data_IF_165250137210
#
_entry.id   IF_165250137210
#
_cell.length_a   1.000
_cell.length_b   1.000
_cell.length_c   1.000
_cell.angle_alpha   90.00
_cell.angle_beta   90.00
_cell.angle_gamma   90.00
#
_symmetry.space_group_name_H-M   'P 1'
#
loop_
_entity.id
_entity.type
_entity.pdbx_description
1 polymer ?
#
# COMPACT_ATOMS: atom_id res chain seq x y z
N UNK A 1 15.74 -40.51 13.89
CA UNK A 1 15.39 -41.36 12.89
C UNK A 1 15.74 -40.09 11.90
N UNK A 2 16.56 -40.03 10.65
CA UNK A 2 16.42 -39.35 9.93
C UNK A 2 14.90 -40.06 8.98
N UNK A 3 14.17 -38.58 9.01
CA UNK A 3 12.82 -38.43 8.15
C UNK A 3 12.77 -38.86 6.58
N UNK A 4 12.73 -39.20 5.96
CA UNK A 4 12.67 -39.46 4.43
C UNK A 4 12.37 -38.30 3.87
N UNK A 5 12.99 -37.59 3.36
CA UNK A 5 12.42 -36.48 2.40
C UNK A 5 11.66 -36.50 1.25
N UNK A 6 10.05 -36.24 1.08
CA UNK A 6 9.72 -36.98 -0.35
C UNK A 6 8.06 -35.58 -1.15
N UNK A 7 8.34 -35.17 -1.97
CA UNK A 7 7.01 -34.30 -1.89
C UNK A 7 5.96 -34.40 -1.26
N UNK A 8 5.40 -35.07 -0.69
CA UNK A 8 4.40 -35.29 0.30
C UNK A 8 4.48 -34.49 1.58
N UNK A 9 5.76 -34.88 2.03
CA UNK A 9 6.21 -34.39 3.26
C UNK A 9 6.74 -32.94 3.07
N UNK A 10 7.36 -32.47 2.03
CA UNK A 10 7.57 -30.60 1.71
C UNK A 10 6.76 -30.27 1.26
N UNK A 11 5.46 -30.40 0.97
CA UNK A 11 4.17 -29.76 0.22
C UNK A 11 3.78 -28.81 1.50
N UNK A 12 3.27 -27.41 0.98
CA UNK A 12 3.01 -26.61 2.33
C UNK A 12 3.89 -25.23 1.89
N UNK A 13 3.87 -24.05 2.93
CA UNK A 13 4.60 -22.90 2.68
C UNK A 13 5.78 -23.17 3.71
N UNK A 14 6.27 -22.53 3.84
CA UNK A 14 7.56 -22.52 5.19
C UNK A 14 8.16 -20.68 5.24
N UNK A 15 8.14 -20.49 6.29
CA UNK A 15 9.13 -19.23 6.79
C UNK A 15 10.48 -19.28 6.91
N UNK A 16 11.24 -18.37 6.81
CA UNK A 16 12.32 -18.40 7.02
C UNK A 16 12.74 -18.40 8.50
N UNK A 17 13.88 -18.72 9.07
CA UNK A 17 13.93 -18.73 10.78
C UNK A 17 15.25 -18.35 10.79
N UNK A 18 16.63 -18.87 10.13
CA UNK A 18 17.31 -17.81 9.95
C UNK A 18 18.49 -18.70 8.68
N UNK A 19 19.59 -18.34 8.21
CA UNK A 19 20.31 -18.25 7.63
C UNK A 19 22.14 -18.11 8.27
N UNK A 20 22.66 -19.49 8.05
CA UNK A 20 23.97 -19.75 8.78
C UNK A 20 24.94 -19.77 7.63
N UNK A 21 26.17 -19.00 7.68
CA UNK A 21 27.24 -19.25 6.39
C UNK A 21 28.53 -19.91 7.34
N UNK A 22 28.90 -20.96 6.96
CA UNK A 22 29.92 -21.87 7.03
C UNK A 22 31.20 -21.60 6.40
N UNK A 23 32.47 -21.21 6.97
CA UNK A 23 33.47 -20.80 6.10
C UNK A 23 34.44 -22.32 6.16
N UNK A 24 35.12 -22.36 5.22
CA UNK A 24 36.14 -23.61 5.31
C UNK A 24 37.17 -23.86 6.48
N UNK A 25 37.14 -22.74 7.44
CA UNK A 25 38.03 -22.80 8.57
C UNK A 25 36.98 -23.27 9.53
N UNK A 26 35.17 -23.70 9.62
CA UNK A 26 35.04 -24.10 10.76
C UNK A 26 33.89 -22.51 11.50
N UNK A 27 34.42 -21.43 11.29
CA UNK A 27 34.20 -20.38 11.49
C UNK A 27 32.67 -20.17 11.13
N UNK A 28 31.13 -19.87 11.69
CA UNK A 28 29.72 -19.82 11.49
C UNK A 28 29.99 -18.19 11.35
N UNK A 29 29.37 -17.35 10.25
CA UNK A 29 29.12 -16.55 10.15
C UNK A 29 27.67 -16.61 10.34
N UNK A 30 26.85 -15.82 11.45
CA UNK A 30 25.45 -16.07 11.41
C UNK A 30 25.58 -14.63 11.01
N UNK A 31 24.14 -14.78 10.10
CA UNK A 31 23.43 -13.20 9.30
C UNK A 31 24.07 -13.34 7.98
N UNK A 32 24.31 -14.16 7.09
CA UNK A 32 24.69 -14.06 5.77
C UNK A 32 23.89 -13.35 5.03
N UNK A 33 22.58 -13.56 5.31
CA UNK A 33 21.55 -12.44 4.30
C UNK A 33 20.82 -11.01 5.52
N UNK A 34 22.31 -10.95 6.73
CA UNK A 34 21.78 -9.61 7.68
C UNK A 34 21.38 -10.35 9.05
N UNK A 35 21.13 -10.16 10.14
CA UNK A 35 20.16 -10.00 11.33
C UNK A 35 18.49 -10.40 10.92
N UNK A 36 18.39 -9.31 10.09
CA UNK A 36 16.50 -9.29 9.78
C UNK A 36 15.97 -10.09 8.43
N UNK A 37 16.59 -10.95 8.09
CA UNK A 37 16.58 -11.75 6.85
C UNK A 37 15.24 -12.71 7.39
N UNK A 38 14.13 -12.47 6.46
CA UNK A 38 12.80 -12.82 6.53
C UNK A 38 12.55 -13.37 5.13
N UNK A 39 11.87 -14.52 4.74
CA UNK A 39 11.52 -15.29 3.64
C UNK A 39 10.49 -16.41 3.94
N UNK A 40 10.07 -16.80 2.69
CA UNK A 40 9.02 -17.81 2.24
C UNK A 40 9.44 -18.77 1.07
N UNK A 41 9.30 -19.88 0.98
CA UNK A 41 8.89 -21.13 0.12
C UNK A 41 7.95 -21.95 0.11
N UNK A 42 7.56 -22.10 -0.69
CA UNK A 42 6.63 -23.02 -1.16
C UNK A 42 6.54 -24.05 -1.94
N UNK A 43 5.90 -25.35 -1.57
CA UNK A 43 6.36 -26.56 -2.38
C UNK A 43 5.04 -27.08 -2.47
N UNK A 44 4.16 -27.12 -3.76
CA UNK A 44 3.11 -27.48 -4.19
C UNK A 44 2.86 -29.54 -4.42
N UNK A 45 2.22 -30.04 -4.28
CA UNK A 45 2.07 -31.13 -4.12
C UNK A 45 2.33 -31.75 -5.58
N UNK A 46 1.84 -30.92 -6.31
CA UNK A 46 2.32 -31.30 -8.10
C UNK A 46 3.92 -30.85 -8.53
N UNK A 47 4.31 -30.45 -7.32
CA UNK A 47 6.15 -30.31 -7.80
C UNK A 47 6.33 -28.96 -8.61
N UNK A 48 5.60 -28.14 -8.14
CA UNK A 48 5.75 -26.52 -8.44
C UNK A 48 6.56 -26.08 -6.72
N UNK A 49 7.35 -24.78 -7.12
CA UNK A 49 7.88 -24.03 -6.25
C UNK A 49 8.17 -22.52 -6.43
N UNK A 50 8.32 -21.77 -4.94
CA UNK A 50 8.56 -20.58 -5.26
C UNK A 50 9.54 -20.27 -4.41
N UNK A 51 10.57 -19.28 -3.92
CA UNK A 51 11.08 -19.01 -3.27
C UNK A 51 11.21 -17.70 -3.26
N UNK A 52 11.21 -16.85 -1.99
CA UNK A 52 11.60 -14.93 -1.57
C UNK A 52 12.15 -14.97 -0.75
N UNK A 53 13.33 -14.25 -0.51
CA UNK A 53 13.96 -14.08 0.87
C UNK A 53 14.36 -12.97 0.37
N UNK A 54 14.26 -11.98 1.69
CA UNK A 54 13.99 -10.25 1.44
C UNK A 54 15.69 -10.22 3.06
N UNK A 55 16.84 -9.91 2.86
CA UNK A 55 17.38 -9.36 3.99
C UNK A 55 18.29 -7.66 3.97
N UNK A 56 18.79 -7.35 4.25
CA UNK A 56 20.08 -6.60 4.50
C UNK A 56 21.80 -7.64 4.36
N UNK A 57 22.42 -7.60 3.71
CA UNK A 57 24.18 -7.79 3.82
C UNK A 57 24.87 -6.75 3.63
N UNK A 58 25.69 -6.08 4.57
CA UNK A 58 26.83 -4.58 5.02
C UNK A 58 26.25 -3.23 4.53
N UNK A 59 24.60 -3.64 5.10
CA UNK A 59 23.76 -2.23 4.86
C UNK A 59 22.80 -2.13 3.31
N UNK A 60 23.41 -2.69 2.77
CA UNK A 60 22.33 -3.24 1.01
C UNK A 60 21.52 -4.30 1.13
N UNK A 61 20.47 -4.12 0.57
CA UNK A 61 18.65 -4.73 0.63
C UNK A 61 19.76 -5.84 -0.80
N UNK A 62 19.09 -7.08 -0.19
CA UNK A 62 19.50 -8.35 -0.86
C UNK A 62 17.86 -9.07 -0.89
N UNK A 63 17.80 -9.20 -1.85
CA UNK A 63 16.38 -10.29 -2.24
C UNK A 63 16.85 -11.31 -3.59
N UNK A 64 16.82 -12.44 -3.02
CA UNK A 64 16.48 -13.42 -3.42
C UNK A 64 15.05 -13.95 -3.46
N UNK A 65 14.46 -13.89 -4.88
CA UNK A 65 13.32 -14.94 -5.28
C UNK A 65 13.81 -15.23 -6.84
N UNK A 66 13.45 -16.68 -6.87
CA UNK A 66 13.29 -17.47 -7.95
C UNK A 66 11.88 -18.62 -7.90
N UNK A 67 11.39 -19.26 -9.11
CA UNK A 67 10.40 -19.97 -9.51
C UNK A 67 10.44 -21.10 -9.85
N UNK A 68 10.05 -22.51 -9.97
CA UNK A 68 9.99 -23.44 -11.00
C UNK A 68 9.48 -24.53 -10.16
N UNK A 69 10.52 -25.52 -10.91
CA UNK A 69 9.59 -27.02 -10.46
C UNK A 69 10.76 -27.63 -9.27
N UNK A 70 10.42 -28.60 -8.43
CA UNK A 70 11.04 -29.30 -7.62
C UNK A 70 11.06 -30.85 -7.91
N UNK A 71 12.12 -31.59 -7.65
CA UNK A 71 12.82 -33.11 -7.27
C UNK A 71 12.91 -33.71 -6.05
N UNK A 72 12.53 -34.48 -5.19
CA UNK A 72 13.53 -34.86 -4.52
C UNK A 72 14.42 -36.68 -4.66
N UNK A 73 15.26 -36.49 -4.50
CA UNK A 73 15.63 -38.28 -4.28
C UNK A 73 17.41 -38.49 -3.42
N UNK A 74 17.38 -39.35 -2.86
CA UNK A 74 18.23 -39.43 -2.32
C UNK A 74 18.59 -38.86 -0.86
N UNK A 75 17.90 -37.36 -0.12
CA UNK A 75 18.71 -36.83 0.72
C UNK A 75 18.76 -35.02 0.06
N UNK A 76 18.86 -35.08 -1.52
CA UNK A 76 19.02 -34.75 -2.64
C UNK A 76 17.68 -33.32 -2.55
N UNK A 77 17.44 -32.44 -2.44
CA UNK A 77 16.21 -31.65 -3.25
C UNK A 77 16.65 -31.00 -4.34
N UNK A 78 16.29 -30.82 -5.35
CA UNK A 78 16.59 -29.49 -6.80
C UNK A 78 15.77 -28.91 -6.65
N UNK A 79 15.95 -27.86 -7.27
CA UNK A 79 15.03 -26.55 -7.93
C UNK A 79 15.20 -26.15 -8.95
N UNK A 80 14.63 -26.71 -9.84
CA UNK A 80 14.43 -26.57 -11.23
C UNK A 80 13.75 -25.23 -11.41
N UNK A 81 14.95 -24.34 -11.81
CA UNK A 81 14.56 -22.66 -11.25
C UNK A 81 14.80 -22.36 -13.41
N UNK A 82 13.07 -22.08 -13.28
CA UNK A 82 12.55 -21.70 -14.16
C UNK A 82 12.51 -19.78 -14.75
N UNK A 83 12.56 -19.18 -13.62
CA UNK A 83 12.72 -17.44 -12.96
C UNK A 83 12.96 -17.71 -12.37
N UNK A 84 14.08 -16.37 -12.17
CA UNK A 84 14.77 -15.64 -10.94
C UNK A 84 15.08 -14.43 -11.25
N UNK A 85 15.35 -13.75 -10.27
CA UNK A 85 16.14 -12.80 -10.31
C UNK A 85 17.85 -12.71 -10.46
N UNK A 86 18.38 -12.43 -10.53
CA UNK A 86 20.10 -12.39 -11.12
C UNK A 86 20.63 -12.88 -9.56
N UNK A 87 21.26 -13.65 -9.25
CA UNK A 87 22.18 -14.49 -9.96
C UNK A 87 21.78 -15.91 -10.37
N UNK A 88 19.97 -15.91 -9.87
CA UNK A 88 19.16 -17.43 -10.01
C UNK A 88 19.33 -17.91 -11.45
N UNK A 89 20.12 -17.97 -12.28
CA UNK A 89 19.82 -18.69 -13.41
C UNK A 89 19.98 -19.93 -13.79
N UNK A 90 20.26 -20.45 -12.60
CA UNK A 90 20.54 -22.11 -13.20
C UNK A 90 20.04 -22.88 -11.34
N UNK A 91 19.90 -23.83 -11.60
CA UNK A 91 19.27 -25.27 -11.01
C UNK A 91 20.05 -25.44 -9.57
N UNK A 92 19.14 -25.07 -8.59
CA UNK A 92 19.75 -25.24 -7.12
C UNK A 92 19.95 -26.44 -6.81
N UNK A 93 20.49 -26.90 -5.99
CA UNK A 93 20.50 -28.36 -5.48
C UNK A 93 20.70 -28.31 -4.54
N UNK A 94 20.19 -28.65 -2.98
CA UNK A 94 20.07 -28.72 -1.62
C UNK A 94 20.36 -29.83 -1.08
N UNK A 95 20.80 -30.34 0.02
CA UNK A 95 20.56 -30.94 1.10
C UNK A 95 19.83 -30.70 1.84
N UNK A 96 18.66 -31.47 1.62
CA UNK A 96 17.34 -31.33 3.00
C UNK A 96 17.26 -32.28 3.73
N UNK A 97 16.76 -31.84 5.03
CA UNK A 97 16.71 -32.61 6.08
C UNK A 97 15.51 -31.86 6.95
N UNK A 98 14.43 -32.79 7.32
CA UNK A 98 13.18 -32.16 8.44
C UNK A 98 13.72 -32.90 9.60
N UNK A 99 14.16 -31.91 10.61
CA UNK A 99 14.53 -31.82 11.56
C UNK A 99 13.48 -32.45 12.59
N UNK A 100 12.02 -31.78 12.26
CA UNK A 100 10.85 -32.48 12.55
C UNK A 100 9.82 -32.27 11.50
N UNK A 101 8.50 -32.28 11.85
CA UNK A 101 7.58 -32.33 11.32
C UNK A 101 7.19 -30.58 10.40
N UNK A 102 7.64 -29.96 11.44
CA UNK A 102 7.08 -28.82 10.90
C UNK A 102 8.69 -27.84 10.66
N UNK A 103 10.02 -28.35 10.59
CA UNK A 103 11.56 -27.74 10.96
C UNK A 103 12.36 -28.36 9.78
N UNK A 104 11.98 -27.54 8.53
CA UNK A 104 12.80 -27.97 7.11
C UNK A 104 14.32 -27.59 7.38
N UNK A 105 15.65 -27.88 7.33
CA UNK A 105 16.86 -27.43 6.99
C UNK A 105 17.44 -27.90 5.73
N UNK A 106 17.58 -26.59 4.84
CA UNK A 106 18.31 -26.94 3.62
C UNK A 106 19.29 -26.10 3.48
N UNK A 107 20.29 -27.11 2.87
CA UNK A 107 21.57 -26.61 2.98
C UNK A 107 22.39 -26.42 1.22
N UNK A 108 23.43 -26.06 1.28
CA UNK A 108 24.24 -25.78 -0.23
C UNK A 108 25.21 -27.49 0.33
N UNK A 109 25.64 -27.79 -0.99
CA UNK A 109 27.08 -28.55 -1.02
C UNK A 109 28.20 -27.80 -0.47
N UNK A 110 29.15 -28.23 0.45
CA UNK A 110 30.23 -27.91 0.87
C UNK A 110 31.10 -27.18 -0.61
N UNK A 111 31.07 -26.28 -0.91
CA UNK A 111 32.11 -25.29 -1.73
C UNK A 111 33.02 -24.91 -1.28
N UNK A 112 34.15 -24.95 -2.10
CA UNK A 112 35.74 -24.46 -1.28
C UNK A 112 35.70 -23.24 -0.82
N UNK A 113 34.62 -22.30 -0.71
CA UNK A 113 34.69 -21.63 -0.23
C UNK A 113 33.19 -21.01 1.11
N UNK A 114 32.36 -21.75 0.99
CA UNK A 114 31.62 -21.69 2.21
C UNK A 114 29.95 -22.48 1.79
N UNK A 115 29.21 -22.72 3.13
CA UNK A 115 28.18 -23.63 2.80
C UNK A 115 27.35 -22.99 3.42
N UNK A 116 26.36 -22.44 3.31
CA UNK A 116 24.87 -21.93 3.24
C UNK A 116 23.76 -22.97 4.00
N UNK A 117 23.35 -23.03 5.34
CA UNK A 117 22.67 -23.39 5.94
C UNK A 117 21.33 -22.79 6.33
N UNK A 118 20.03 -22.80 5.55
CA UNK A 118 18.87 -22.35 5.66
C UNK A 118 17.80 -23.17 6.75
N UNK A 119 16.94 -22.24 7.54
CA UNK A 119 16.54 -23.40 8.69
C UNK A 119 14.69 -22.68 8.41
N UNK A 120 13.88 -23.56 8.41
CA UNK A 120 12.54 -22.99 7.51
C UNK A 120 11.65 -23.69 8.37
N UNK A 121 10.14 -22.92 9.09
CA UNK A 121 9.36 -23.49 9.86
C UNK A 121 8.04 -23.24 9.10
N UNK A 122 7.66 -24.50 9.35
CA UNK A 122 6.27 -24.74 8.40
C UNK A 122 5.29 -23.91 8.70
N UNK A 123 4.47 -23.16 7.98
CA UNK A 123 3.47 -22.58 7.94
C UNK A 123 2.15 -23.36 8.64
N UNK A 124 1.37 -23.72 9.62
CA UNK A 124 0.42 -24.15 9.83
C UNK A 124 -1.04 -24.19 9.27
N UNK A 125 -1.04 -25.19 8.59
CA UNK A 125 -2.27 -25.41 7.46
C UNK A 125 -4.02 -24.87 8.29
N UNK A 126 -3.80 -24.44 9.40
CA UNK A 126 -4.93 -23.91 10.02
C UNK A 126 -5.02 -22.86 11.14
N UNK A 127 -3.85 -21.88 10.54
CA UNK A 127 -4.14 -20.18 10.32
C UNK A 127 -3.66 -20.09 9.76
N UNK A 128 -4.55 -18.96 8.58
CA UNK A 128 -3.47 -18.00 7.49
C UNK A 128 -3.02 -17.88 8.24
N UNK A 129 -1.68 -17.70 7.25
CA UNK A 129 -0.79 -17.33 7.51
C UNK A 129 -0.93 -15.87 7.19
N UNK A 130 -0.62 -14.74 8.23
CA UNK A 130 -1.14 -13.26 8.42
C UNK A 130 -0.80 -12.63 6.70
N UNK A 131 0.10 -13.19 5.66
CA UNK A 131 0.22 -12.30 4.27
C UNK A 131 -0.92 -12.78 3.56
N UNK A 132 -1.63 -13.46 3.92
CA UNK A 132 -2.98 -13.94 2.20
C UNK A 132 -3.66 -13.27 2.80
N UNK A 133 -4.15 -12.84 3.98
CA UNK A 133 -5.58 -12.21 5.02
C UNK A 133 -5.00 -10.61 3.96
N UNK A 134 -3.85 -10.05 4.62
CA UNK A 134 -3.54 -8.40 4.54
C UNK A 134 -3.54 -8.29 3.05
N UNK A 135 -3.49 -8.69 1.85
CA UNK A 135 -3.03 -8.15 0.47
C UNK A 135 -4.45 -8.51 0.56
N UNK A 136 -5.91 -9.45 0.97
CA UNK A 136 -6.94 -9.28 0.39
C UNK A 136 -7.67 -8.09 1.44
N UNK A 137 -7.70 -8.01 2.46
CA UNK A 137 -8.15 -7.24 3.73
C UNK A 137 -8.49 -5.92 3.03
N UNK A 138 -7.60 -4.60 2.59
CA UNK A 138 -7.69 -3.57 1.94
C UNK A 138 -8.46 -3.61 0.42
N UNK A 139 -8.33 -4.73 -0.08
CA UNK A 139 -9.38 -4.58 -1.41
C UNK A 139 -11.04 -4.95 -0.58
N UNK A 140 -11.03 -5.30 -0.01
CA UNK A 140 -12.44 -5.79 0.35
C UNK A 140 -13.24 -4.57 1.06
N UNK A 141 -12.18 -3.77 1.80
CA UNK A 141 -12.50 -1.86 2.22
C UNK A 141 -12.75 -1.32 0.95
N UNK A 142 -12.00 -1.47 -0.28
CA UNK A 142 -11.85 -0.27 -1.25
C UNK A 142 -12.90 -0.78 -1.87
N UNK A 143 -13.55 -2.02 -1.93
CA UNK A 143 -14.96 -2.41 -2.55
C UNK A 143 -15.97 -1.91 -1.83
N UNK A 144 -16.04 -1.82 -0.31
CA UNK A 144 -16.87 -1.46 0.31
C UNK A 144 -16.72 0.17 0.40
N UNK A 145 -15.56 0.90 0.55
CA UNK A 145 -15.62 2.39 0.10
C UNK A 145 -16.44 2.70 -1.36
N UNK A 146 -16.00 1.57 -2.47
CA UNK A 146 -16.63 2.27 -3.53
C UNK A 146 -18.16 2.15 -3.72
N UNK A 147 -18.83 0.93 -3.06
CA UNK A 147 -20.19 0.57 -3.03
C UNK A 147 -20.88 1.96 -2.29
N UNK A 148 -20.23 2.40 -1.19
CA UNK A 148 -21.12 3.24 -0.36
C UNK A 148 -21.30 4.65 -1.17
N UNK A 149 -19.70 5.06 -1.50
CA UNK A 149 -19.70 6.45 -2.85
C UNK A 149 -21.05 6.20 -4.17
N UNK A 150 -20.85 4.65 -4.52
CA UNK A 150 -21.93 4.76 -5.57
C UNK A 150 -23.56 4.73 -4.95
N UNK A 151 -23.64 4.86 -3.82
CA UNK A 151 -25.21 5.10 -2.96
C UNK A 151 -25.17 6.45 -2.27
N UNK A 152 -24.23 7.07 -2.20
CA UNK A 152 -24.27 8.55 -1.54
C UNK A 152 -25.22 9.61 -2.86
N UNK A 153 -25.50 10.46 -2.15
CA UNK A 153 -25.50 11.83 -3.02
C UNK A 153 -24.67 12.40 -3.85
N UNK A 154 -24.60 13.11 -4.57
CA UNK A 154 -23.96 14.21 -4.99
C UNK A 154 -23.33 15.20 -4.11
N UNK A 155 -23.95 15.96 -3.32
CA UNK A 155 -23.75 16.25 -2.26
C UNK A 155 -22.41 15.73 -0.98
N UNK A 156 -22.84 14.58 -0.72
CA UNK A 156 -22.34 13.72 0.15
C UNK A 156 -20.70 13.15 -0.93
N UNK A 157 -20.92 12.82 -1.74
CA UNK A 157 -19.45 12.42 -2.60
C UNK A 157 -18.42 13.66 -2.99
N UNK A 158 -19.29 15.03 -2.87
CA UNK A 158 -18.75 15.98 -2.78
C UNK A 158 -17.94 16.61 -1.53
N UNK A 159 -18.62 16.05 -0.60
CA UNK A 159 -17.76 16.14 0.91
C UNK A 159 -16.73 15.35 1.51
N UNK A 160 -16.91 14.27 0.94
CA UNK A 160 -16.27 13.57 0.78
C UNK A 160 -14.80 13.75 0.05
N UNK A 161 -14.88 13.89 -1.09
CA UNK A 161 -13.75 14.27 -1.88
C UNK A 161 -13.16 15.53 -1.47
N UNK A 162 -13.79 16.46 -0.74
CA UNK A 162 -13.36 17.64 -0.11
C UNK A 162 -12.61 17.37 1.03
N UNK A 163 -12.69 16.37 1.93
CA UNK A 163 -12.43 16.02 3.33
C UNK A 163 -11.38 15.40 2.71
N UNK A 164 -10.65 14.48 2.16
CA UNK A 164 -9.91 14.17 1.43
C UNK A 164 -8.67 14.75 0.79
N UNK A 165 -9.30 15.21 0.09
CA UNK A 165 -8.06 16.52 -0.90
C UNK A 165 -8.01 17.43 0.29
N UNK A 166 -8.36 17.82 1.23
CA UNK A 166 -8.05 19.04 2.38
C UNK A 166 -6.90 18.33 3.03
N UNK A 167 -7.00 17.04 3.24
CA UNK A 167 -6.12 16.06 4.30
C UNK A 167 -4.82 15.99 3.84
N UNK A 168 -4.90 15.54 2.46
CA UNK A 168 -3.86 15.71 1.33
C UNK A 168 -3.14 16.79 1.31
N UNK A 169 -4.07 17.88 0.98
CA UNK A 169 -3.47 19.46 1.24
C UNK A 169 -2.49 19.55 2.62
N UNK A 170 -3.08 19.58 3.58
CA UNK A 170 -2.74 19.62 4.69
C UNK A 170 -1.09 19.25 5.13
N UNK A 171 -1.17 17.70 4.54
CA UNK A 171 -0.01 16.84 4.64
C UNK A 171 0.77 17.06 4.21
N UNK A 172 0.72 18.34 2.67
CA UNK A 172 1.69 18.44 1.91
C UNK A 172 2.61 20.07 2.31
N UNK A 173 1.86 20.67 3.05
CA UNK A 173 1.68 22.11 3.78
C UNK A 173 2.78 21.27 4.79
N UNK A 174 2.89 20.40 5.67
CA UNK A 174 3.64 20.17 6.76
C UNK A 174 4.99 19.84 6.20
N UNK A 175 5.07 19.32 4.56
CA UNK A 175 6.56 18.93 4.36
C UNK A 175 7.39 20.28 4.29
N UNK A 176 8.96 19.84 4.69
CA UNK A 176 9.60 21.15 4.62
C UNK A 176 9.83 21.73 3.14
N UNK A 177 9.89 23.55 2.95
CA UNK A 177 9.52 23.98 2.44
C UNK A 177 10.44 23.29 0.69
N UNK A 178 11.14 22.81 0.71
CA UNK A 178 12.06 22.75 -0.49
C UNK A 178 10.87 21.66 -1.04
N UNK A 179 10.07 20.93 0.21
CA UNK A 179 9.38 19.84 -0.80
C UNK A 179 8.63 20.01 -0.89
N UNK A 180 7.91 20.84 -0.71
CA UNK A 180 6.39 21.83 -1.06
C UNK A 180 6.46 22.20 -2.50
N UNK A 181 5.14 21.82 -3.42
CA UNK A 181 5.02 22.07 -5.33
C UNK A 181 4.56 23.37 -4.52
N UNK A 182 4.85 24.37 -5.25
CA UNK A 182 4.49 25.42 -5.29
C UNK A 182 2.53 25.65 -6.20
N UNK A 183 2.91 24.97 -7.27
CA UNK A 183 1.44 24.29 -8.06
C UNK A 183 0.63 23.70 -6.88
N UNK A 184 0.39 22.93 -6.43
CA UNK A 184 -0.67 22.55 -5.06
C UNK A 184 -0.92 23.31 -4.22
N UNK A 185 -0.10 24.42 -3.90
CA UNK A 185 -0.26 25.39 -2.68
C UNK A 185 -1.14 26.00 -3.57
N UNK A 186 -0.66 26.64 -4.39
CA UNK A 186 -2.08 27.64 -5.39
C UNK A 186 -3.11 27.05 -5.61
N UNK A 187 -3.62 25.91 -5.05
CA UNK A 187 -4.94 25.23 -5.53
C UNK A 187 -5.66 25.21 -3.82
N UNK A 188 -5.33 26.11 -3.03
CA UNK A 188 -6.24 26.48 -1.74
C UNK A 188 -7.02 26.93 -1.71
N UNK A 189 -7.24 28.38 -3.07
CA UNK A 189 -8.00 28.89 -2.97
C UNK A 189 -9.64 28.02 -3.62
N UNK A 190 -8.91 27.04 -4.44
CA UNK A 190 -9.99 26.09 -5.65
C UNK A 190 -10.62 25.36 -3.96
N UNK A 191 -9.66 24.72 -3.41
CA UNK A 191 -10.46 23.46 -2.76
C UNK A 191 -11.36 24.29 -1.63
N UNK A 192 -10.86 25.58 -0.95
CA UNK A 192 -11.69 26.36 -0.18
C UNK A 192 -13.19 26.70 -0.70
N UNK A 193 -12.96 26.93 -2.28
CA UNK A 193 -14.35 27.26 -3.15
C UNK A 193 -15.28 25.93 -3.10
N UNK A 194 -14.26 24.50 -3.37
CA UNK A 194 -15.24 23.32 -3.51
C UNK A 194 -16.13 23.55 -1.68
N UNK A 195 -15.38 23.51 -0.77
CA UNK A 195 -15.97 23.43 0.62
C UNK A 195 -17.33 24.08 0.48
N UNK A 196 -16.94 25.71 0.18
CA UNK A 196 -18.56 26.46 0.18
C UNK A 196 -19.21 26.22 -0.55
N UNK A 197 -19.22 25.55 -1.55
CA UNK A 197 -20.27 24.89 -2.73
C UNK A 197 -20.87 23.75 -2.11
N UNK A 198 -20.02 22.81 -1.51
CA UNK A 198 -20.51 21.18 -0.67
C UNK A 198 -21.44 21.47 0.47
N UNK A 199 -20.87 22.56 1.10
CA UNK A 199 -21.41 23.35 2.05
C UNK A 199 -22.84 24.34 2.22
N UNK A 200 -23.45 24.78 0.86
CA UNK A 200 -24.50 25.61 0.46
C UNK A 200 -24.53 26.29 -0.35
N UNK A 201 -22.72 27.19 -0.09
CA UNK A 201 -22.89 28.22 -0.88
C UNK A 201 -22.62 28.41 -2.06
N UNK A 202 -24.02 29.09 -2.52
CA UNK A 202 -24.16 28.75 -3.95
C UNK A 202 -23.38 29.65 -5.03
N UNK A 203 -22.70 30.73 -4.82
CA UNK A 203 -21.77 31.49 -5.32
C UNK A 203 -20.52 31.04 -5.69
N UNK A 204 -20.35 30.19 -4.89
CA UNK A 204 -18.65 29.32 -5.03
C UNK A 204 -18.40 28.57 -6.43
N UNK A 205 -19.83 28.07 -7.01
CA UNK A 205 -19.71 27.54 -8.74
C UNK A 205 -19.19 28.29 -9.47
N UNK A 206 -19.25 29.68 -9.84
CA UNK A 206 -18.15 30.59 -10.39
C UNK A 206 -16.39 30.30 -10.21
N UNK A 207 -16.66 30.54 -8.81
CA UNK A 207 -15.33 30.09 -8.43
C UNK A 207 -14.39 28.94 -8.41
N UNK A 208 -15.12 27.76 -8.61
CA UNK A 208 -15.40 26.50 -8.57
C UNK A 208 -14.65 26.37 -10.24
N UNK A 209 -15.59 26.65 -10.91
CA UNK A 209 -15.63 26.57 -12.73
C UNK A 209 -14.40 27.90 -13.06
N UNK A 210 -14.25 28.63 -12.63
CA UNK A 210 -13.06 29.33 -12.62
C UNK A 210 -11.73 29.00 -12.87
N UNK A 211 -11.87 28.07 -11.47
CA UNK A 211 -10.06 27.68 -10.96
C UNK A 211 -9.51 26.36 -11.21
N UNK A 212 -10.78 25.77 -11.66
CA UNK A 212 -10.53 24.54 -13.34
C UNK A 212 -10.46 24.89 -14.17
N UNK A 213 -11.02 25.89 -15.11
CA UNK A 213 -10.43 26.39 -16.55
C UNK A 213 -9.09 27.08 -16.01
N UNK A 214 -8.50 27.78 -15.45
CA UNK A 214 -7.21 27.94 -15.04
C UNK A 214 -6.05 27.03 -15.57
N UNK A 215 -6.93 25.84 -14.48
CA UNK A 215 -5.48 24.43 -14.45
C UNK A 215 -5.59 23.98 -15.95
N UNK A 216 -7.05 23.51 -16.57
CA UNK A 216 -6.69 23.51 -17.87
C UNK A 216 -5.93 24.18 -18.73
N UNK A 217 -5.85 25.22 -18.64
CA UNK A 217 -5.06 26.04 -19.74
C UNK A 217 -3.92 26.42 -19.49
N UNK A 218 -3.57 25.75 -17.96
CA UNK A 218 -1.76 26.29 -17.13
C UNK A 218 -0.74 24.89 -17.98
N UNK A 219 0.36 25.58 -17.78
CA UNK A 219 1.00 24.20 -17.86
C UNK A 219 1.04 22.79 -17.87
N UNK A 220 0.45 23.18 -16.19
CA UNK A 220 0.16 21.77 -15.56
C UNK A 220 -0.92 21.21 -15.91
N UNK A 221 -1.40 21.19 -16.95
CA UNK A 221 -2.55 19.94 -17.88
C UNK A 221 -1.87 20.30 -19.44
N UNK A 222 -0.67 19.03 -19.39
CA UNK A 222 -0.17 18.57 -20.56
C UNK A 222 -0.47 16.95 -20.34
N UNK A 223 -0.32 16.48 -21.72
CA UNK A 223 -0.29 15.10 -21.99
C UNK A 223 0.77 14.45 -22.15
N UNK A 224 1.94 15.34 -21.79
CA UNK A 224 3.41 14.73 -21.80
C UNK A 224 3.69 13.83 -21.31
N UNK A 225 2.91 12.93 -20.39
CA UNK A 225 3.18 11.63 -19.50
C UNK A 225 3.86 12.23 -17.84
N UNK A 226 4.72 11.98 -17.29
CA UNK A 226 5.62 11.64 -16.00
C UNK A 226 6.55 13.01 -15.79
N UNK A 227 7.13 13.64 -17.01
CA UNK A 227 8.11 14.11 -17.60
C UNK A 227 7.86 15.64 -17.42
N UNK A 228 6.68 16.02 -17.23
CA UNK A 228 6.36 17.50 -17.18
C UNK A 228 6.96 18.17 -16.06
N UNK A 229 6.51 19.45 -16.36
CA UNK A 229 6.60 20.82 -15.24
C UNK A 229 6.21 20.51 -14.04
N UNK A 230 6.88 20.10 -12.75
CA UNK A 230 6.29 19.75 -11.44
C UNK A 230 5.07 19.52 -11.15
N UNK A 231 5.09 18.01 -11.85
CA UNK A 231 3.85 17.19 -11.68
C UNK A 231 2.63 17.56 -11.07
N UNK A 232 1.59 17.59 -11.77
CA UNK A 232 0.58 17.82 -11.29
C UNK A 232 -0.18 16.07 -10.78
N UNK A 233 0.39 15.37 -10.76
CA UNK A 233 0.75 13.71 -10.32
C UNK A 233 0.85 14.03 -8.88
N UNK A 234 1.42 15.09 -8.08
CA UNK A 234 1.27 14.85 -7.08
C UNK A 234 0.05 14.76 -6.24
N UNK A 235 -0.39 13.93 -4.86
CA UNK A 235 -1.56 13.20 -4.70
C UNK A 235 -2.53 14.42 -4.27
N UNK A 236 -1.87 15.25 -3.22
CA UNK A 236 -2.73 16.43 -3.23
C UNK A 236 -3.36 17.31 -4.34
N UNK A 237 -2.90 17.80 -5.01
CA UNK A 237 -3.59 18.85 -6.64
C UNK A 237 -3.95 18.24 -6.91
N UNK A 238 -4.00 16.34 -7.17
CA UNK A 238 -4.94 15.41 -8.13
C UNK A 238 -6.32 15.42 -7.14
N UNK A 239 -6.02 15.09 -6.16
CA UNK A 239 -7.16 15.13 -5.18
C UNK A 239 -8.22 16.11 -4.79
N UNK A 240 -7.50 17.90 -4.96
CA UNK A 240 -8.30 18.70 -5.17
C UNK A 240 -8.84 18.85 -6.52
N UNK A 241 -8.21 18.50 -7.63
CA UNK A 241 -8.90 18.76 -9.35
C UNK A 241 -9.84 17.50 -8.84
N UNK A 242 -10.20 16.31 -8.66
CA UNK A 242 -10.84 15.57 -8.99
C UNK A 242 -12.12 15.90 -7.73
N UNK A 243 -12.27 16.51 -6.54
CA UNK A 243 -12.91 17.01 -5.71
C UNK A 243 -13.68 18.37 -6.54
N UNK A 244 -12.90 19.14 -7.17
CA UNK A 244 -13.72 20.05 -7.92
C UNK A 244 -14.42 19.41 -9.45
N UNK A 245 -14.05 18.43 -9.54
CA UNK A 245 -14.98 17.57 -10.70
C UNK A 245 -15.85 16.98 -10.02
N UNK A 246 -15.72 16.58 -8.59
CA UNK A 246 -16.88 15.65 -7.99
C UNK A 246 -17.89 16.92 -7.95
N UNK A 247 -17.39 18.19 -7.65
CA UNK A 247 -18.71 19.35 -7.22
C UNK A 247 -19.67 19.84 -8.61
N UNK A 248 -18.51 19.63 -9.19
CA UNK A 248 -19.39 20.13 -10.90
C UNK A 248 -20.27 19.22 -11.16
N UNK A 249 -19.73 17.74 -11.14
CA UNK A 249 -20.42 16.60 -12.51
C UNK A 249 -21.45 15.95 -11.28
N UNK A 250 -20.64 15.85 -10.31
CA UNK A 250 -22.04 14.66 -8.95
C UNK A 250 -21.58 13.24 -9.02
N UNK A 251 -20.20 13.40 -10.54
CA UNK A 251 -19.91 12.06 -10.59
C UNK A 251 -19.39 10.97 -9.46
N UNK A 252 -19.67 9.81 -9.25
CA UNK A 252 -19.14 8.51 -8.37
C UNK A 252 -17.72 8.66 -8.83
N UNK A 253 -17.18 8.52 -10.22
CA UNK A 253 -15.55 8.20 -10.95
C UNK A 253 -14.98 9.52 -9.85
N UNK A 254 -15.03 10.44 -9.88
CA UNK A 254 -14.28 11.48 -9.65
C UNK A 254 -13.95 11.23 -7.67
N UNK A 255 -15.07 10.64 -6.83
CA UNK A 255 -15.11 10.78 -5.38
C UNK A 255 -13.87 9.78 -5.11
N UNK A 256 -14.04 8.37 -6.38
CA UNK A 256 -13.34 7.42 -6.47
C UNK A 256 -11.88 7.48 -6.71
N UNK A 257 -11.10 8.20 -8.07
CA UNK A 257 -9.94 9.18 -7.97
C UNK A 257 -9.94 10.11 -6.71
N UNK A 258 -10.55 10.69 -5.85
CA UNK A 258 -10.22 11.15 -4.68
C UNK A 258 -9.54 10.33 -3.81
N UNK A 259 -10.28 9.02 -3.76
CA UNK A 259 -10.10 8.25 -2.80
C UNK A 259 -8.88 7.56 -2.78
N UNK A 260 -8.21 6.89 -4.05
CA UNK A 260 -7.31 6.54 -5.08
C UNK A 260 -5.89 7.35 -4.50
N UNK A 261 -6.16 8.86 -4.40
CA UNK A 261 -5.03 9.56 -4.38
C UNK A 261 -4.55 9.65 -2.93
N UNK A 262 -5.44 8.64 -1.91
CA UNK A 262 -5.37 8.81 -0.80
C UNK A 262 -4.68 8.07 -0.30
N UNK A 263 -5.05 6.51 -0.93
CA UNK A 263 -4.31 5.26 -0.56
C UNK A 263 -2.53 5.44 -1.26
N UNK A 264 -2.78 6.09 -2.51
CA UNK A 264 -1.36 6.61 -3.35
C UNK A 264 0.02 6.74 -1.76
N UNK A 265 -0.79 8.18 -1.74
CA UNK A 265 -0.41 8.65 -1.21
C UNK A 265 -0.08 7.93 0.74
N UNK A 266 -1.06 7.02 0.80
CA UNK A 266 -0.56 6.57 2.56
C UNK A 266 0.47 5.88 3.01
N UNK A 267 1.36 5.24 2.20
CA UNK A 267 2.83 4.41 2.40
C UNK A 267 3.48 5.47 2.71
N UNK A 268 3.54 6.99 1.96
CA UNK A 268 4.29 7.94 2.24
C UNK A 268 3.96 9.18 2.94
N UNK A 269 3.59 9.15 3.59
CA UNK A 269 3.31 10.19 5.15
C UNK A 269 4.65 9.32 6.01
N UNK A 270 5.47 10.23 6.92
CA UNK A 270 6.14 10.84 7.45
C UNK A 270 6.33 9.73 8.66
N UNK A 271 6.39 8.37 8.58
CA UNK A 271 6.72 7.16 9.78
C UNK A 271 8.14 7.26 9.79
N UNK A 272 8.94 7.85 10.72
CA UNK A 272 10.11 7.55 10.87
C UNK A 272 11.06 6.53 10.33
N UNK A 273 12.03 7.28 9.32
CA UNK A 273 12.82 6.98 7.86
C UNK A 273 14.14 6.15 8.55
N UNK A 274 13.97 5.39 9.96
CA UNK A 274 14.38 4.62 10.95
C UNK A 274 13.81 2.97 11.22
N UNK A 275 12.29 3.18 11.00
CA UNK A 275 11.70 2.12 11.08
C UNK A 275 11.79 1.08 9.89
N UNK A 276 11.41 -0.82 10.13
CA UNK A 276 11.15 -1.09 9.09
C UNK A 276 10.24 -0.64 8.64
N UNK A 277 9.92 -0.66 6.71
CA UNK A 277 8.80 -0.61 5.97
C UNK A 277 7.50 -1.34 6.65
N UNK A 278 6.72 -0.36 7.51
CA UNK A 278 5.68 -0.74 7.48
C UNK A 278 4.28 -2.01 6.36
N UNK A 279 3.94 -2.74 6.64
CA UNK A 279 3.74 -2.99 5.46
C UNK A 279 2.76 -2.08 4.45
N UNK A 280 3.17 -1.49 3.18
CA UNK A 280 2.17 -0.97 2.86
C UNK A 280 0.60 -1.20 2.46
N UNK A 281 0.13 -2.11 2.77
CA UNK A 281 -0.75 -3.10 2.43
C UNK A 281 -1.75 -2.63 4.26
N UNK A 282 -0.96 -2.40 5.14
CA UNK A 282 -1.50 -2.29 6.32
C UNK A 282 -1.72 -0.68 6.35
N UNK A 283 -0.94 0.47 5.33
CA UNK A 283 -1.55 1.73 5.54
C UNK A 283 -2.43 1.84 4.47
N UNK A 284 -2.77 1.18 3.52
CA UNK A 284 -4.06 1.07 2.69
C UNK A 284 -5.42 1.04 2.83
N UNK A 285 -5.04 -0.62 3.94
CA UNK A 285 -6.09 -0.60 5.59
C UNK A 285 -6.59 0.34 5.88
N UNK A 286 -5.81 1.23 6.85
CA UNK A 286 -6.04 2.05 7.90
C UNK A 286 -6.94 3.54 7.40
N UNK A 287 -6.12 3.99 5.49
CA UNK A 287 -6.23 4.67 4.94
C UNK A 287 -7.92 4.46 4.89
N UNK A 288 -8.30 3.26 3.80
CA UNK A 288 -9.76 3.01 4.05
C UNK A 288 -10.57 2.74 4.85
N UNK A 289 -10.29 2.50 6.16
CA UNK A 289 -11.12 2.42 7.27
C UNK A 289 -11.44 3.34 7.78
N UNK A 290 -10.41 5.02 7.42
CA UNK A 290 -10.58 6.19 8.11
C UNK A 290 -11.88 6.28 7.13
N UNK A 291 -11.58 6.29 5.53
CA UNK A 291 -12.53 6.51 5.15
C UNK A 291 -13.82 5.94 4.87
N UNK A 292 -14.18 5.11 5.55
CA UNK A 292 -15.54 4.34 5.66
C UNK A 292 -15.85 5.40 7.53
N UNK A 293 -15.07 5.64 8.17
CA UNK A 293 -15.78 6.83 9.11
C UNK A 293 -15.86 7.96 8.80
N UNK A 294 -15.06 8.09 7.85
CA UNK A 294 -15.36 9.94 7.24
C UNK A 294 -16.76 9.39 6.83
N UNK A 295 -17.18 8.66 5.39
CA UNK A 295 -18.24 8.06 5.33
C UNK A 295 -19.29 8.06 5.89
N UNK A 296 -19.30 7.27 7.25
CA UNK A 296 -20.14 6.96 8.37
C UNK A 296 -20.99 8.46 9.06
N UNK A 297 -19.68 9.55 9.18
CA UNK A 297 -20.13 10.72 9.43
C UNK A 297 -20.85 11.72 8.75
N UNK A 298 -20.48 11.55 7.16
CA UNK A 298 -21.14 12.34 6.60
C UNK A 298 -22.72 12.07 6.33
N UNK A 299 -23.28 10.17 5.77
CA UNK A 299 -24.38 9.88 6.09
C UNK A 299 -24.96 10.44 7.16
N UNK A 300 -24.42 10.57 8.28
CA UNK A 300 -25.13 11.40 9.36
C UNK A 300 -25.86 12.92 8.75
N UNK A 301 -25.43 13.76 7.75
CA UNK A 301 -26.07 14.83 7.73
C UNK A 301 -26.62 14.68 6.00
N UNK A 302 -27.28 13.30 5.38
CA UNK A 302 -27.47 12.98 4.08
C UNK A 302 -28.58 13.86 3.48
N UNK A 303 -29.19 14.49 4.60
CA UNK A 303 -30.80 15.31 4.03
C UNK A 303 -30.42 16.72 4.09
N UNK A 304 -29.45 17.47 4.81
CA UNK A 304 -29.18 18.88 4.34
C UNK A 304 -28.38 18.60 3.18
N UNK A 305 -26.96 17.56 3.08
CA UNK A 305 -26.51 17.84 1.81
C UNK A 305 -26.65 17.47 0.87
N UNK A 306 -28.11 16.69 0.02
CA UNK A 306 -28.77 16.60 -0.90
C UNK A 306 -29.20 17.85 -1.02
N UNK A 307 -29.79 18.91 -0.20
CA UNK A 307 -30.27 20.31 -0.29
C UNK A 307 -29.05 21.57 -0.67
N UNK A 308 -28.51 21.11 -0.43
CA UNK A 308 -26.62 21.98 -0.67
C UNK A 308 -26.65 22.79 -1.83
N UNK A 309 -26.76 21.87 -3.04
CA UNK A 309 -26.23 22.76 -4.15
C UNK A 309 -27.51 23.95 -4.58
N UNK A 310 -29.01 23.74 -3.59
CA UNK A 310 -30.13 24.74 -3.96
C UNK A 310 -29.47 25.62 -2.53
N UNK A 311 -28.71 26.15 -1.93
CA UNK A 311 -28.74 27.17 -0.80
C UNK A 311 -29.00 26.35 0.27
N UNK A 312 -27.99 26.62 1.72
CA UNK A 312 -28.54 26.26 2.74
C UNK A 312 -28.31 28.02 3.53
N UNK A 313 -29.21 27.90 4.72
CA UNK A 313 -29.36 29.18 5.57
C UNK A 313 -27.95 28.86 6.46
N UNK A 314 -27.23 30.67 6.25
CA UNK A 314 -26.06 30.40 6.92
C UNK A 314 -25.44 29.97 7.79
N UNK A 315 -26.68 29.76 9.19
CA UNK A 315 -26.56 29.21 10.18
C UNK A 315 -26.46 27.63 9.85
N UNK A 316 -26.77 26.75 9.01
CA UNK A 316 -27.03 25.35 8.86
C UNK A 316 -25.44 25.27 8.36
N UNK A 317 -24.60 25.76 7.17
CA UNK A 317 -23.39 25.85 6.09
C UNK A 317 -22.47 25.84 7.45
N UNK A 318 -22.69 27.01 8.88
CA UNK A 318 -21.89 27.24 9.67
C UNK A 318 -21.30 25.70 10.36
N UNK A 319 -22.88 25.29 10.98
CA UNK A 319 -22.87 23.93 11.86
C UNK A 319 -21.75 22.77 10.68
N UNK A 320 -22.59 22.99 9.34
CA UNK A 320 -21.95 21.97 8.98
C UNK A 320 -20.49 22.30 8.55
N UNK A 321 -20.08 23.01 8.39
CA UNK A 321 -18.55 23.06 8.49
C UNK A 321 -17.68 23.18 10.04
N UNK A 322 -18.27 23.24 10.78
CA UNK A 322 -17.82 22.74 12.55
C UNK A 322 -17.93 21.07 12.58
N UNK A 323 -19.11 20.33 11.87
CA UNK A 323 -19.14 19.58 12.14
C UNK A 323 -18.75 18.38 11.19
N UNK A 324 -18.27 18.69 9.99
CA UNK A 324 -17.97 17.79 8.55
C UNK A 324 -16.47 18.65 8.54
N UNK A 325 -16.22 19.67 7.87
CA UNK A 325 -14.58 20.44 7.50
C UNK A 325 -13.97 20.20 8.52
N UNK A 326 -13.94 20.79 9.69
CA UNK A 326 -13.08 20.41 10.82
C UNK A 326 -12.59 19.03 10.95
N UNK A 327 -13.46 17.76 10.99
CA UNK A 327 -13.17 16.65 11.60
C UNK A 327 -12.33 15.51 10.18
N UNK A 328 -13.14 16.44 8.70
CA UNK A 328 -12.88 15.30 8.07
C UNK A 328 -11.39 15.76 7.37
N UNK A 329 -11.31 17.05 8.05
CA UNK A 329 -9.24 17.82 7.52
C UNK A 329 -8.42 17.43 8.60
N UNK A 330 -8.53 16.48 9.71
CA UNK A 330 -7.65 16.68 11.14
C UNK A 330 -6.15 15.65 9.99
N UNK A 331 -5.10 15.60 10.54
CA UNK A 331 -3.97 14.79 9.83
C UNK A 331 -4.27 13.01 10.62
N UNK A 332 -4.24 13.25 12.06
CA UNK A 332 -4.38 13.11 12.99
C UNK A 332 -4.91 11.52 13.29
N UNK A 333 -5.95 11.31 12.74
CA UNK A 333 -6.86 10.36 12.96
C UNK A 333 -6.12 9.19 12.30
N UNK A 334 -4.96 8.65 12.08
CA UNK A 334 -3.92 7.47 11.42
C UNK A 334 -3.11 7.26 12.27
N UNK A 335 -3.02 7.94 13.74
CA UNK A 335 -2.66 7.01 14.79
C UNK A 335 -3.26 5.87 15.54
N UNK A 336 -3.22 4.81 15.66
CA UNK A 336 -4.18 4.12 16.30
C UNK A 336 -4.12 4.67 18.31
#
# INVERSE_FOLDING_TARGET
MKHTIDAGTLAGSWRLKSVTEHHGHGEASRNAYGSEASGMISYSPDGFMSVVIRGRREGRPLTIAYAGRYSTGAGVLTHLVHVGIPPFDSDQRRYAELIDADTLRLSTAPLDQARFELTWQRVANGAPTRPEVWAVAWKALDAEVARRLAESSDGERTVFSAGVAQRLLRAHEALPLRAQRSFTLSLRPLLSAVWAGALGDTSAFGAVKSGLGTFYLSEYCHNDGTDGPDDAREPAAAAILHAARAYLHGCTDFALFTSGEALEAAPRLPGDEGGYAEDPDEFRAEELRRQLRDLDRITAYATDLRGARFGLASSRTARLRTELQDPLSRPDDLTP
#
